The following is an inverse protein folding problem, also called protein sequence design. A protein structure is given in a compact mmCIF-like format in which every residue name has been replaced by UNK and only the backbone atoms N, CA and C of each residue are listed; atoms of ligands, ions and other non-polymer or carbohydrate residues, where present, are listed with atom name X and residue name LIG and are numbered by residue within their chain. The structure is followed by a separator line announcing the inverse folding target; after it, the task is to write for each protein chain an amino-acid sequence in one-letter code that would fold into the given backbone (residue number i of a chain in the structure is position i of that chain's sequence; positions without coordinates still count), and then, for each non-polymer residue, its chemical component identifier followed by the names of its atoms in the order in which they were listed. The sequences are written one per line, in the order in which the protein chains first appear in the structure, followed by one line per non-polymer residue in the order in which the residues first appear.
data_IF_539327402298
#
_entry.id   IF_539327402298
#
_cell.length_a   1.000
_cell.length_b   1.000
_cell.length_c   1.000
_cell.angle_alpha   90.00
_cell.angle_beta   90.00
_cell.angle_gamma   90.00
#
_symmetry.space_group_name_H-M   'P 1'
#
loop_
_entity.id
_entity.type
_entity.pdbx_description
1 polymer ?
#
# COMPACT_ATOMS: atom_id res chain seq x y z
N UNK A 1 -3.34 3.16 -21.23
CA UNK A 1 -2.51 3.39 -20.29
C UNK A 1 -1.74 2.89 -20.00
N UNK A 2 -0.21 2.29 -20.83
CA UNK A 2 0.69 0.94 -21.19
C UNK A 2 1.53 1.65 -20.06
N UNK A 3 1.97 2.56 -19.57
CA UNK A 3 3.18 2.96 -18.55
C UNK A 3 2.84 3.41 -17.89
N UNK A 4 1.31 3.07 -16.82
CA UNK A 4 0.96 3.51 -15.75
C UNK A 4 -0.07 2.29 -14.83
N UNK A 5 0.91 2.72 -13.33
CA UNK A 5 0.20 1.38 -12.76
C UNK A 5 -0.58 1.63 -11.02
N UNK A 6 -1.35 1.04 -10.26
CA UNK A 6 -1.72 1.50 -9.01
C UNK A 6 -0.88 0.72 -8.23
N UNK A 7 -0.44 1.13 -7.08
CA UNK A 7 0.34 0.93 -5.78
C UNK A 7 -0.77 0.71 -4.31
N UNK A 8 -1.59 0.18 -4.18
CA UNK A 8 -2.00 -0.32 -2.69
C UNK A 8 -1.45 -0.57 -1.90
N UNK A 9 -1.40 0.58 -0.66
CA UNK A 9 -0.37 0.03 0.26
C UNK A 9 -1.38 -0.31 1.64
N UNK A 10 -1.05 -1.34 2.13
CA UNK A 10 -1.73 -2.16 3.66
C UNK A 10 -3.12 -1.20 3.52
N UNK A 11 -4.06 -1.85 2.64
CA UNK A 11 -5.64 -2.49 2.78
C UNK A 11 -5.80 -2.98 3.83
N UNK A 12 -5.14 -3.42 4.69
CA UNK A 12 -5.29 -4.93 5.43
C UNK A 12 -6.26 -4.77 7.29
N UNK A 13 -6.94 -5.67 7.15
CA UNK A 13 -7.64 -5.72 8.21
C UNK A 13 -7.49 -4.79 9.62
N UNK A 14 -6.19 -5.17 9.89
CA UNK A 14 -5.35 -4.59 11.06
C UNK A 14 -5.65 -3.36 11.34
N UNK A 15 -5.46 -2.37 10.36
CA UNK A 15 -5.63 -0.90 10.03
C UNK A 15 -7.01 -0.67 9.56
N UNK A 16 -7.92 -1.50 9.52
CA UNK A 16 -9.16 -1.32 8.96
C UNK A 16 -9.86 -1.42 10.20
N UNK A 17 -9.92 -2.62 10.60
CA UNK A 17 -10.79 -3.08 11.89
C UNK A 17 -10.41 -4.02 12.81
N UNK A 18 -9.57 -3.56 13.00
CA UNK A 18 -8.64 -4.55 13.81
C UNK A 18 -7.84 -4.10 14.67
N UNK A 19 -6.52 -4.55 15.21
CA UNK A 19 -5.58 -4.47 16.88
C UNK A 19 -5.18 -2.66 16.03
N UNK A 20 -4.83 -2.13 14.78
CA UNK A 20 -4.36 -0.63 14.72
C UNK A 20 -5.37 -0.25 13.79
N UNK A 21 -6.32 0.06 13.97
CA UNK A 21 -7.69 0.31 13.13
C UNK A 21 -7.11 2.16 12.89
N UNK A 22 -6.96 2.36 11.59
CA UNK A 22 -6.80 3.90 11.48
C UNK A 22 -8.23 4.92 11.05
N UNK A 23 -8.11 6.16 11.19
CA UNK A 23 -9.26 7.00 11.13
C UNK A 23 -9.24 6.93 9.56
N UNK A 24 -10.32 7.14 8.69
CA UNK A 24 -11.42 6.90 7.86
C UNK A 24 -10.58 5.59 6.75
N UNK A 25 -10.37 4.39 7.34
CA UNK A 25 -9.58 3.94 7.11
C UNK A 25 -10.74 2.59 5.91
N UNK A 26 -11.88 2.61 6.06
CA UNK A 26 -13.38 1.95 5.52
C UNK A 26 -13.59 2.57 4.36
N UNK A 27 -13.49 4.20 4.26
CA UNK A 27 -13.70 5.02 3.45
C UNK A 27 -12.58 5.26 1.79
N UNK A 28 -11.46 4.59 3.06
CA UNK A 28 -10.16 5.06 1.90
C UNK A 28 -10.43 3.62 1.03
N UNK A 29 -10.91 2.32 2.00
CA UNK A 29 -11.09 0.95 0.65
C UNK A 29 -12.24 1.29 -0.05
N UNK A 30 -13.41 1.79 0.25
CA UNK A 30 -14.58 2.17 -1.14
C UNK A 30 -13.91 2.83 -1.71
N UNK A 31 -13.03 4.55 -1.88
CA UNK A 31 -12.87 5.01 -2.29
C UNK A 31 -11.88 4.34 -3.51
N UNK A 32 -10.79 3.98 -3.10
CA UNK A 32 -10.08 2.95 -4.09
C UNK A 32 -10.82 1.60 -4.35
N UNK A 33 -11.89 0.90 -4.35
CA UNK A 33 -12.33 0.32 -5.00
C UNK A 33 -13.00 0.63 -6.06
N UNK A 34 -13.35 2.02 -6.00
CA UNK A 34 -14.54 2.93 -6.85
C UNK A 34 -13.08 3.27 -8.44
N UNK A 35 -11.62 3.52 -7.48
CA UNK A 35 -10.93 4.36 -8.64
C UNK A 35 -10.66 3.06 -9.13
N UNK A 36 -10.35 1.62 -8.53
CA UNK A 36 -10.46 0.76 -9.88
C UNK A 36 -10.87 0.23 -10.53
N UNK A 37 -11.84 -0.06 -10.22
CA UNK A 37 -13.28 -0.16 -10.99
C UNK A 37 -13.00 0.80 -12.40
N UNK A 38 -13.58 2.32 -11.97
CA UNK A 38 -13.17 3.09 -12.95
C UNK A 38 -12.64 2.82 -14.68
N UNK A 39 -11.03 2.29 -13.80
CA UNK A 39 -9.38 1.96 -14.35
C UNK A 39 -9.97 0.98 -15.24
N UNK A 40 -10.69 -0.25 -14.53
CA UNK A 40 -10.88 -1.72 -14.98
C UNK A 40 -11.71 -2.01 -15.84
N UNK A 41 -13.10 -1.74 -15.47
CA UNK A 41 -14.62 -1.57 -15.99
C UNK A 41 -15.03 -2.65 -14.79
N UNK A 42 -14.38 -2.47 -13.69
CA UNK A 42 -15.02 -3.56 -12.28
C UNK A 42 -15.02 -4.72 -11.99
N UNK A 43 -15.14 -5.32 -10.88
CA UNK A 43 -14.55 -6.16 -10.29
C UNK A 43 -15.10 -7.81 -11.09
N UNK A 44 -15.90 -7.53 -11.87
CA UNK A 44 -16.52 -8.72 -12.89
C UNK A 44 -15.44 -9.13 -13.58
N UNK A 45 -14.18 -8.50 -13.53
CA UNK A 45 -12.90 -9.07 -14.32
C UNK A 45 -11.97 -9.51 -14.06
N UNK A 46 -11.15 -10.75 -14.72
CA UNK A 46 -10.39 -11.50 -13.87
C UNK A 46 -8.82 -10.35 -13.39
N UNK A 47 -8.55 -11.01 -12.34
CA UNK A 47 -6.98 -10.55 -12.16
C UNK A 47 -6.18 -10.46 -13.49
N UNK A 48 -6.06 -11.00 -14.29
CA UNK A 48 -5.32 -11.05 -15.20
C UNK A 48 -5.96 -9.99 -16.03
N UNK A 49 -7.33 -10.27 -16.29
CA UNK A 49 -7.55 -8.76 -17.43
C UNK A 49 -7.46 -7.33 -16.58
N UNK A 50 -7.66 -7.48 -15.66
CA UNK A 50 -7.14 -6.10 -14.88
C UNK A 50 -5.75 -5.78 -15.04
N UNK A 51 -4.81 -6.59 -14.45
CA UNK A 51 -3.56 -6.56 -14.88
C UNK A 51 -3.00 -6.05 -16.45
N UNK A 52 -3.40 -6.46 -17.67
CA UNK A 52 -3.23 -6.43 -18.49
C UNK A 52 -4.19 -4.77 -18.76
N UNK A 53 -5.32 -4.32 -18.45
CA UNK A 53 -5.47 -3.05 -18.78
C UNK A 53 -5.16 -2.16 -17.76
N UNK A 54 -4.70 -2.03 -16.29
CA UNK A 54 -4.39 -0.94 -15.49
C UNK A 54 -4.07 -1.89 -14.66
N UNK A 55 -2.31 -2.29 -14.27
CA UNK A 55 -2.15 -3.44 -12.86
C UNK A 55 -2.12 -2.55 -12.12
N UNK A 56 -2.94 -3.07 -10.47
CA UNK A 56 -2.79 -3.25 -9.49
C UNK A 56 -2.19 -3.77 -8.69
N UNK A 57 -0.91 -3.42 -7.79
CA UNK A 57 0.35 -3.98 -6.97
C UNK A 57 -0.27 -3.62 -5.35
N UNK A 58 -0.11 -5.05 -4.91
CA UNK A 58 -0.78 -4.80 -3.35
C UNK A 58 0.69 -4.82 -2.56
N UNK A 59 1.01 -3.58 -1.33
CA UNK A 59 1.88 -4.04 -0.57
C UNK A 59 1.03 -4.36 0.87
N UNK A 60 1.73 -5.52 1.32
CA UNK A 60 0.98 -5.44 2.67
C UNK A 60 1.96 -5.89 3.72
N UNK A 61 1.90 -5.04 4.74
CA UNK A 61 2.58 -5.57 6.17
C UNK A 61 2.40 -7.14 6.45
N UNK A 62 3.88 -7.59 6.46
CA UNK A 62 3.13 -9.31 7.16
C UNK A 62 4.79 -9.51 7.95
N UNK A 63 4.19 -9.25 9.47
CA UNK A 63 5.31 -9.38 10.75
C UNK A 63 5.07 -10.58 10.91
N UNK A 64 6.42 -10.94 11.57
CA UNK A 64 6.34 -12.23 12.32
C UNK A 64 6.53 -12.03 13.63
N UNK A 65 5.54 -12.89 14.70
CA UNK A 65 5.08 -12.65 15.68
C UNK A 65 5.94 -12.10 16.95
N UNK A 66 7.28 -11.95 16.53
CA UNK A 66 8.21 -11.66 17.47
C UNK A 66 8.71 -10.40 16.72
N UNK A 67 8.33 -9.35 16.20
CA UNK A 67 8.30 -8.46 15.32
C UNK A 67 9.20 -6.80 16.54
N UNK A 68 9.97 -6.49 16.09
CA UNK A 68 10.80 -5.40 16.91
C UNK A 68 9.49 -3.98 16.99
N UNK A 69 8.99 -3.51 16.21
CA UNK A 69 7.62 -2.28 16.08
C UNK A 69 6.48 -2.52 17.09
N UNK A 70 6.60 -3.98 17.68
CA UNK A 70 5.53 -4.38 18.64
C UNK A 70 5.28 -3.93 20.01
N UNK A 71 4.95 -3.59 20.80
CA UNK A 71 4.92 -2.89 21.73
C UNK A 71 5.50 -3.91 23.18
N UNK A 72 5.03 -5.44 22.95
CA UNK A 72 5.76 -6.55 23.64
C UNK A 72 7.25 -6.70 23.42
N UNK A 73 7.75 -6.14 22.34
CA UNK A 73 9.01 -6.18 21.91
C UNK A 73 9.87 -4.69 22.32
N UNK A 74 8.92 -3.70 22.93
CA UNK A 74 9.30 -2.41 22.82
C UNK A 74 9.45 -1.48 21.99
N UNK A 75 8.78 -1.54 20.92
CA UNK A 75 8.29 -0.83 19.97
C UNK A 75 6.93 -0.13 19.96
N UNK A 76 6.61 0.85 19.18
CA UNK A 76 5.76 1.71 19.09
C UNK A 76 4.21 1.52 19.69
N UNK A 77 4.38 -0.13 18.46
CA UNK A 77 2.65 -0.12 17.94
C UNK A 77 2.32 -1.62 18.85
N UNK A 78 1.00 -1.54 18.87
CA UNK A 78 0.41 -3.32 19.19
C UNK A 78 0.83 -4.20 17.97
N UNK A 79 0.70 -5.52 18.21
CA UNK A 79 0.70 -6.58 17.64
C UNK A 79 0.14 -6.53 16.24
N UNK A 80 0.28 -5.94 15.47
CA UNK A 80 -0.59 -5.81 13.72
C UNK A 80 -0.28 -6.43 12.48
N UNK A 81 -1.16 -6.97 11.77
CA UNK A 81 -0.74 -7.90 10.42
C UNK A 81 0.36 -9.02 10.89
N UNK A 82 -0.01 -9.37 11.95
CA UNK A 82 0.62 -10.90 12.10
C UNK A 82 0.85 -11.78 10.82
N UNK A 83 1.78 -12.60 10.41
CA UNK A 83 1.52 -13.74 9.63
C UNK A 83 0.65 -14.30 9.51
N UNK A 84 0.21 -14.45 8.56
CA UNK A 84 -0.95 -15.87 8.52
C UNK A 84 -1.93 -15.16 9.69
N UNK A 85 -2.63 -14.39 9.79
CA UNK A 85 -3.68 -14.03 10.59
C UNK A 85 -4.22 -13.42 9.91
N UNK A 86 -6.42 -13.33 9.67
CA UNK A 86 -7.37 -12.16 9.32
C UNK A 86 -6.47 -10.82 9.61
N UNK A 87 -5.33 -9.99 10.39
CA UNK A 87 -4.73 -9.03 10.40
C UNK A 87 -4.22 -8.35 9.39
N UNK A 88 -3.44 -9.52 8.36
CA UNK A 88 -2.59 -9.28 7.73
C UNK A 88 -3.15 -9.74 6.47
N UNK A 89 -4.63 -9.87 6.50
CA UNK A 89 -4.83 -10.26 5.02
C UNK A 89 -5.39 -8.90 4.31
N UNK A 90 -5.73 -9.05 3.12
CA UNK A 90 -5.89 -7.38 2.06
C UNK A 90 -7.61 -7.79 2.40
N UNK A 91 -8.22 -6.29 2.59
CA UNK A 91 -9.74 -6.48 2.87
C UNK A 91 -10.57 -6.97 2.02
N UNK A 92 -11.73 -7.83 1.84
CA UNK A 92 -12.87 -8.21 1.39
C UNK A 92 -13.22 -7.73 -0.23
N UNK A 93 -13.41 -6.15 -0.14
CA UNK A 93 -13.65 -5.62 -1.42
C UNK A 93 -12.34 -5.29 -2.20
N UNK A 94 -11.50 -5.60 -1.99
CA UNK A 94 -10.38 -5.27 -2.62
C UNK A 94 -9.48 -6.74 -3.23
N UNK A 95 -9.99 -7.91 -2.54
CA UNK A 95 -9.68 -9.75 -2.61
C UNK A 95 -9.80 -9.51 -4.57
N UNK A 96 -11.08 -9.07 -4.85
CA UNK A 96 -11.91 -9.49 -6.65
C UNK A 96 -10.21 -8.75 -7.63
N UNK A 97 -9.62 -7.57 -6.69
CA UNK A 97 -8.43 -7.00 -7.85
C UNK A 97 -7.02 -7.63 -7.98
N UNK A 98 -6.94 -9.15 -6.90
CA UNK A 98 -5.84 -8.98 -6.38
C UNK A 98 -5.09 -10.39 -7.40
N UNK A 99 -3.55 -9.57 -7.75
CA UNK A 99 -2.71 -10.86 -8.77
C UNK A 99 -1.71 -11.61 -7.38
N UNK A 100 -1.37 -12.55 -7.27
CA UNK A 100 -0.74 -13.21 -6.12
C UNK A 100 0.91 -12.69 -6.57
N UNK A 101 1.35 -12.58 -8.22
CA UNK A 101 2.78 -12.00 -8.65
C UNK A 101 2.52 -10.72 -8.13
N UNK A 102 1.46 -10.21 -8.29
CA UNK A 102 2.03 -8.04 -7.90
C UNK A 102 1.43 -8.21 -6.46
N UNK A 103 1.28 -8.97 -5.78
CA UNK A 103 1.57 -8.77 -3.77
C UNK A 103 3.14 -9.21 -3.24
N UNK A 104 3.32 -7.67 -2.60
CA UNK A 104 4.78 -7.48 -2.18
C UNK A 104 4.23 -7.49 -1.07
N UNK A 105 4.83 -8.21 -0.18
CA UNK A 105 5.55 -8.12 1.58
C UNK A 105 6.16 -7.48 1.77
N UNK A 106 5.91 -6.94 3.04
CA UNK A 106 7.79 -5.82 3.59
C UNK A 106 7.50 -6.13 5.31
N UNK A 107 8.07 -5.34 5.97
CA UNK A 107 8.13 -5.76 7.26
C UNK A 107 8.42 -7.54 7.96
N UNK A 108 9.29 -8.43 7.28
CA UNK A 108 9.35 -9.46 7.51
C UNK A 108 10.78 -10.12 8.29
N UNK A 109 11.21 -9.02 8.43
CA UNK A 109 12.78 -8.90 9.09
C UNK A 109 12.15 -8.37 10.62
N UNK A 110 12.60 -9.41 11.72
CA UNK A 110 11.66 -9.61 13.09
C UNK A 110 12.69 -8.12 13.62
N UNK A 111 13.87 -7.70 13.44
CA UNK A 111 14.69 -6.69 14.14
C UNK A 111 14.42 -5.02 13.08
N UNK A 112 13.90 -4.95 12.17
CA UNK A 112 13.80 -4.25 11.44
C UNK A 112 12.50 -3.21 10.81
N UNK A 113 12.23 -2.15 11.03
CA UNK A 113 10.99 -1.37 11.14
C UNK A 113 10.93 -0.71 9.42
N UNK A 114 9.92 -1.24 8.45
CA UNK A 114 10.12 -1.06 6.97
C UNK A 114 8.97 -0.63 7.06
N UNK A 115 8.34 0.61 6.65
CA UNK A 115 7.51 1.16 6.26
C UNK A 115 7.24 1.67 4.54
N UNK A 116 8.48 2.12 3.91
CA UNK A 116 7.72 1.98 2.63
C UNK A 116 7.98 0.53 2.01
N UNK A 117 6.80 0.67 0.95
CA UNK A 117 6.84 -0.58 0.28
C UNK A 117 7.77 -0.88 -1.07
N UNK A 118 8.31 0.08 -1.19
CA UNK A 118 9.58 -0.19 -2.54
C UNK A 118 10.26 -1.04 -2.61
N UNK A 119 10.50 -1.64 -1.37
CA UNK A 119 11.88 -2.86 -1.30
C UNK A 119 11.00 -3.81 -0.75
N UNK A 120 10.00 -3.93 -0.72
CA UNK A 120 9.07 -5.06 -0.33
C UNK A 120 8.90 -6.25 -1.62
N UNK A 121 8.84 -7.20 -1.05
CA UNK A 121 9.17 -8.49 -2.17
C UNK A 121 8.00 -9.19 -2.10
N UNK A 122 7.81 -9.74 -3.58
CA UNK A 122 6.56 -10.99 -4.09
C UNK A 122 7.33 -12.40 -3.99
N UNK A 123 6.37 -13.25 -4.20
CA UNK A 123 6.92 -14.39 -3.61
C UNK A 123 7.68 -14.99 -4.83
N UNK A 124 8.29 -14.23 -5.76
CA UNK A 124 9.97 -14.80 -6.78
C UNK A 124 10.63 -13.64 -6.47
N UNK A 125 10.63 -12.91 -4.95
CA UNK A 125 11.75 -12.74 -4.79
C UNK A 125 12.19 -11.48 -5.16
N UNK A 126 11.28 -11.06 -6.32
CA UNK A 126 11.19 -9.52 -6.79
C UNK A 126 10.83 -8.57 -5.93
N UNK A 127 11.21 -7.04 -5.83
CA UNK A 127 10.51 -5.86 -5.25
C UNK A 127 9.90 -5.25 -5.84
N UNK A 128 8.57 -4.16 -5.36
CA UNK A 128 7.53 -3.32 -5.91
C UNK A 128 9.07 -2.42 -7.23
N UNK A 129 9.69 -2.09 -6.82
CA UNK A 129 10.77 -1.36 -7.85
C UNK A 129 10.92 -1.51 -9.08
N UNK A 130 11.98 -3.47 -8.76
CA UNK A 130 12.33 -4.19 -9.71
C UNK A 130 10.95 -4.19 -10.50
N UNK A 131 9.63 -4.55 -10.30
CA UNK A 131 8.83 -5.12 -11.18
C UNK A 131 8.08 -4.17 -11.74
N UNK A 132 7.82 -2.69 -11.28
CA UNK A 132 7.53 -1.01 -11.72
C UNK A 132 7.93 -0.80 -12.96
N UNK A 133 9.49 -1.46 -13.08
CA UNK A 133 10.35 -1.58 -14.01
C UNK A 133 10.18 -2.15 -15.14
N UNK A 134 10.42 -3.75 -14.49
CA UNK A 134 9.99 -4.78 -15.92
C UNK A 134 8.80 -4.50 -16.18
N UNK A 135 8.19 -3.94 -15.82
CA UNK A 135 6.50 -3.52 -16.86
C UNK A 135 6.51 -2.49 -17.24
N UNK A 136 7.42 -1.64 -17.27
CA UNK A 136 8.13 -0.32 -17.93
C UNK A 136 7.26 0.54 -17.07
N UNK A 137 6.64 0.38 -16.14
CA UNK A 137 5.88 1.68 -15.66
C UNK A 137 6.60 3.36 -15.52
N UNK A 138 6.04 4.33 -15.75
CA UNK A 138 6.46 5.43 -15.04
C UNK A 138 5.53 5.98 -14.09
N UNK A 139 4.40 6.10 -14.35
CA UNK A 139 3.36 6.86 -13.81
C UNK A 139 2.90 6.14 -12.56
N UNK A 140 2.94 6.23 -11.46
CA UNK A 140 2.32 4.85 -10.33
C UNK A 140 1.65 6.07 -9.22
N UNK A 141 0.19 6.02 -9.36
CA UNK A 141 -0.98 6.13 -8.40
C UNK A 141 -0.74 5.76 -6.87
N UNK A 142 -0.84 6.10 -6.02
CA UNK A 142 -0.82 5.50 -4.28
C UNK A 142 -1.77 6.14 -3.71
N UNK A 143 -2.39 4.75 -3.24
CA UNK A 143 -3.21 4.38 -2.12
C UNK A 143 -3.35 3.99 -1.19
N UNK A 144 -3.68 4.14 0.29
CA UNK A 144 -3.64 3.43 1.65
C UNK A 144 -3.41 3.77 2.47
N UNK A 145 -2.72 2.99 3.48
CA UNK A 145 -2.82 3.39 4.87
C UNK A 145 -0.92 2.98 5.23
N UNK A 146 -0.70 4.07 6.59
CA UNK A 146 -1.13 5.02 6.74
C UNK A 146 -0.30 5.88 6.05
N UNK A 147 -1.31 7.09 6.00
CA UNK A 147 0.03 8.19 5.02
C UNK A 147 0.95 8.89 5.41
N UNK A 148 1.02 8.96 6.94
CA UNK A 148 2.44 9.72 7.66
C UNK A 148 3.48 8.29 7.75
N UNK A 149 2.64 7.28 7.63
CA UNK A 149 4.03 6.31 7.45
C UNK A 149 4.21 5.66 6.08
N UNK A 150 3.36 4.38 5.90
CA UNK A 150 3.89 3.98 4.77
C UNK A 150 3.51 4.32 3.72
N UNK A 151 2.60 5.10 3.14
CA UNK A 151 2.57 5.87 2.12
C UNK A 151 3.15 7.12 1.65
N UNK A 152 3.69 7.78 2.86
CA UNK A 152 4.79 8.70 2.64
C UNK A 152 5.91 8.34 2.55
N UNK A 153 6.43 6.86 3.08
CA UNK A 153 7.49 6.63 2.72
C UNK A 153 7.81 6.07 1.51
N UNK A 154 6.41 4.95 0.90
CA UNK A 154 6.20 4.05 -0.18
C UNK A 154 6.54 5.73 -1.33
N UNK A 155 6.00 6.45 -1.44
CA UNK A 155 5.56 7.65 -2.13
C UNK A 155 7.33 8.44 -2.63
N UNK A 156 7.82 8.65 -1.44
CA UNK A 156 9.35 8.93 -1.46
C UNK A 156 9.93 8.61 -1.96
N UNK A 157 9.89 7.27 -2.04
CA UNK A 157 11.19 6.13 -2.58
C UNK A 157 10.92 6.29 -3.59
N UNK A 158 9.22 6.02 -4.55
CA UNK A 158 8.98 5.96 -5.50
C UNK A 158 9.36 6.89 -6.44
N UNK A 159 9.18 7.93 -5.83
CA UNK A 159 9.77 9.19 -6.49
C UNK A 159 11.48 9.28 -6.62
N UNK A 160 12.03 8.73 -5.48
CA UNK A 160 13.29 8.93 -5.37
C UNK A 160 14.13 8.09 -6.64
N UNK A 161 13.15 7.09 -6.82
CA UNK A 161 13.36 6.05 -8.05
C UNK A 161 13.59 6.43 -9.19
N UNK A 162 12.76 7.78 -9.56
CA UNK A 162 12.30 8.69 -10.48
C UNK A 162 11.56 8.16 -11.61
N UNK A 163 10.01 7.76 -10.68
CA UNK A 163 8.71 7.71 -10.78
C UNK A 163 8.05 8.71 -11.16
N UNK A 164 6.57 9.30 -11.71
CA UNK A 164 5.61 10.10 -11.80
C UNK A 164 4.81 9.38 -10.43
N UNK A 165 4.78 10.47 -9.23
CA UNK A 165 3.86 10.13 -8.43
C UNK A 165 2.93 10.57 -8.10
N UNK A 166 1.45 9.80 -8.26
CA UNK A 166 0.17 10.52 -8.19
C UNK A 166 -0.54 10.05 -6.88
N UNK A 167 -0.87 10.94 -5.81
CA UNK A 167 -1.19 10.41 -4.51
C UNK A 167 -2.91 10.48 -4.38
N UNK A 168 -4.01 9.47 -4.53
CA UNK A 168 -4.96 9.79 -4.87
C UNK A 168 -5.44 10.06 -3.02
N UNK A 169 -5.82 11.38 -2.65
CA UNK A 169 -6.13 11.61 -1.51
C UNK A 169 -7.38 11.36 -1.00
N UNK A 170 -8.33 11.24 -1.63
CA UNK A 170 -9.40 10.84 -1.21
C UNK A 170 -9.62 9.58 -0.78
N UNK A 171 -8.53 8.34 -1.02
CA UNK A 171 -8.23 6.87 -0.87
C UNK A 171 -7.08 6.58 0.62
N UNK A 172 -7.17 7.22 1.24
CA UNK A 172 -6.29 7.55 2.52
C UNK A 172 -6.51 7.56 3.77
N UNK A 173 -6.29 6.44 4.49
CA UNK A 173 -6.56 6.29 6.13
C UNK A 173 -5.40 6.66 6.73
N UNK A 174 -5.35 7.22 7.72
CA UNK A 174 -4.47 7.79 8.70
C UNK A 174 -4.28 7.38 10.17
N UNK A 175 -3.55 7.44 10.78
CA UNK A 175 -3.56 6.84 12.35
C UNK A 175 -3.53 8.47 13.04
N UNK A 176 -2.86 9.78 13.02
CA UNK A 176 -3.25 10.96 13.10
C UNK A 176 -3.72 11.95 12.17
N UNK A 177 -4.44 12.82 12.20
CA UNK A 177 -4.86 13.63 11.13
C UNK A 177 -3.90 14.75 11.09
N UNK A 178 -3.62 15.38 12.10
CA UNK A 178 -2.14 16.88 11.97
C UNK A 178 -1.32 16.17 11.51
N UNK A 179 -0.53 15.05 11.72
CA UNK A 179 0.53 14.34 10.81
C UNK A 179 -0.11 13.51 9.51
N UNK A 180 -1.59 13.34 9.35
CA UNK A 180 -1.73 13.27 7.92
C UNK A 180 -1.73 14.56 7.43
N UNK A 181 -2.28 15.73 7.55
CA UNK A 181 -1.83 16.60 6.96
C UNK A 181 -0.63 17.24 6.83
N UNK A 182 0.37 17.11 7.81
CA UNK A 182 2.05 17.57 7.37
C UNK A 182 2.31 16.92 6.58
N UNK A 183 2.08 15.13 6.45
CA UNK A 183 2.60 14.26 5.52
C UNK A 183 2.25 14.89 4.22
N UNK A 184 1.06 15.03 4.12
CA UNK A 184 0.38 15.97 2.62
C UNK A 184 1.34 16.66 2.29
N UNK A 185 1.10 18.25 3.25
CA UNK A 185 2.18 19.15 2.74
C UNK A 185 3.69 18.78 2.10
N UNK A 186 4.15 17.89 2.87
CA UNK A 186 5.33 16.95 2.77
C UNK A 186 5.50 17.07 1.39
N UNK A 187 5.22 15.99 1.04
CA UNK A 187 4.63 15.07 -0.33
C UNK A 187 4.48 16.04 -1.67
N UNK A 188 3.76 17.11 -1.02
CA UNK A 188 3.52 18.24 -2.05
C UNK A 188 4.40 19.16 -2.82
N UNK A 189 5.80 19.42 -1.97
CA UNK A 189 6.93 20.22 -1.55
C UNK A 189 7.88 19.13 -2.66
N UNK A 190 7.48 17.93 -2.21
CA UNK A 190 8.64 17.11 -2.64
C UNK A 190 8.64 16.58 -4.23
N UNK A 191 7.48 17.47 -4.46
CA UNK A 191 6.67 17.22 -5.89
C UNK A 191 5.83 15.90 -6.45
N UNK A 192 5.30 14.99 -5.40
CA UNK A 192 4.54 14.27 -5.45
C UNK A 192 3.28 14.95 -5.62
N UNK A 193 2.48 14.30 -6.51
CA UNK A 193 1.02 15.44 -7.40
C UNK A 193 -0.01 14.52 -6.52
N UNK A 194 -0.45 15.28 -5.60
CA UNK A 194 -1.91 15.17 -4.77
C UNK A 194 -3.26 15.25 -5.33
N UNK A 195 -3.81 14.36 -5.66
CA UNK A 195 -5.02 14.52 -6.68
C UNK A 195 -6.48 13.70 -5.82
#
# INVERSE_FOLDING_TARGET
MKDTALVVVDMLYDFIDGSLACKNAEQAVDAAKAFIDKMTGGSEQSPEVIYGLFPVLFVCDHHPRNHSSFSEFGGPWPAHCVAGTRGSEVHEKLQPYRCEELCFYKGENPAEEQYSGFDGRNAAGQSLGEVLGLLGIRNVYVCGIATEYCIYNSCADLKKAGFTVYLLKDCLGYVDYEGHLEALARMGKEGIRLI
#
